data_IF_149404447961
#
_entry.id   IF_149404447961
#
_cell.length_a   1.000
_cell.length_b   1.000
_cell.length_c   1.000
_cell.angle_alpha   90.00
_cell.angle_beta   90.00
_cell.angle_gamma   90.00
#
_symmetry.space_group_name_H-M   'P 1'
#
loop_
_entity.id
_entity.type
_entity.pdbx_description
1 polymer ?
#
# COMPACT_ATOMS: atom_id res chain seq x y z
N UNK A 1 -4.56 21.54 -4.51
CA UNK A 1 -2.52 22.16 -4.48
C UNK A 1 -2.14 20.25 -4.02
N UNK A 2 -2.45 20.01 -5.26
CA UNK A 2 -1.62 18.22 -5.43
C UNK A 2 -0.65 18.06 -6.60
N UNK A 3 -0.63 18.83 -7.30
CA UNK A 3 0.26 18.54 -8.80
C UNK A 3 1.79 18.55 -8.15
N UNK A 4 2.23 19.62 -7.52
CA UNK A 4 3.29 20.00 -7.25
C UNK A 4 4.30 18.46 -6.56
N UNK A 5 3.90 17.46 -6.07
CA UNK A 5 4.40 16.67 -5.89
C UNK A 5 4.86 15.12 -6.83
N UNK A 6 4.04 15.56 -8.19
CA UNK A 6 3.65 14.76 -8.75
C UNK A 6 4.93 15.17 -10.09
N UNK A 7 4.69 16.62 -10.41
CA UNK A 7 5.50 16.86 -11.19
C UNK A 7 7.19 16.98 -10.87
N UNK A 8 7.27 16.95 -9.42
CA UNK A 8 9.04 16.73 -9.04
C UNK A 8 8.98 15.47 -8.79
N UNK A 9 8.48 14.25 -9.01
CA UNK A 9 8.84 13.05 -9.44
C UNK A 9 9.12 12.77 -10.66
N UNK A 10 8.57 13.43 -11.99
CA UNK A 10 8.57 13.13 -13.17
C UNK A 10 9.41 14.27 -13.68
N UNK A 11 10.11 15.36 -13.07
CA UNK A 11 10.95 16.27 -13.47
C UNK A 11 11.97 15.72 -13.33
N UNK A 12 12.64 14.85 -11.73
CA UNK A 12 13.54 14.54 -11.29
C UNK A 12 13.97 13.31 -11.85
N UNK A 13 13.29 12.56 -12.61
CA UNK A 13 13.07 11.38 -13.45
C UNK A 13 14.30 11.60 -14.87
N UNK A 14 13.20 12.85 -15.38
CA UNK A 14 13.50 13.17 -16.59
C UNK A 14 14.97 14.15 -16.52
N UNK A 15 15.37 14.81 -15.48
CA UNK A 15 16.73 15.79 -15.66
C UNK A 15 18.05 14.12 -15.37
N UNK A 16 17.66 13.01 -14.24
CA UNK A 16 18.49 12.53 -14.25
C UNK A 16 18.85 11.21 -15.27
N UNK A 17 17.67 10.64 -16.07
CA UNK A 17 18.19 10.74 -17.18
C UNK A 17 18.78 10.96 -18.23
N UNK A 18 18.20 12.00 -18.36
CA UNK A 18 19.03 13.24 -19.79
C UNK A 18 20.18 13.41 -19.23
N UNK A 19 20.85 13.49 -17.72
CA UNK A 19 22.03 13.52 -17.15
C UNK A 19 22.92 12.04 -17.68
N UNK A 20 22.47 10.81 -17.15
CA UNK A 20 23.39 9.55 -17.34
C UNK A 20 23.11 9.38 -19.02
N UNK A 21 22.44 10.21 -19.74
CA UNK A 21 22.51 10.12 -21.04
C UNK A 21 23.88 10.90 -21.99
N UNK A 22 24.22 11.92 -21.27
CA UNK A 22 25.05 13.04 -21.23
C UNK A 22 24.28 14.15 -22.05
N UNK A 23 22.90 14.33 -22.31
CA UNK A 23 22.53 15.58 -22.49
C UNK A 23 20.89 15.67 -22.07
N UNK A 24 20.64 16.61 -22.42
CA UNK A 24 18.83 16.46 -21.94
C UNK A 24 17.56 16.32 -22.96
N UNK A 25 16.97 15.63 -22.12
CA UNK A 25 16.16 14.77 -23.12
C UNK A 25 14.55 15.58 -22.67
N UNK A 26 13.98 15.06 -23.67
CA UNK A 26 12.38 15.37 -23.11
C UNK A 26 11.94 13.40 -23.41
N UNK A 27 11.19 13.14 -22.24
CA UNK A 27 10.64 11.59 -22.11
C UNK A 27 9.57 11.76 -23.21
N UNK A 28 9.45 10.41 -23.73
CA UNK A 28 8.65 10.16 -25.00
C UNK A 28 6.95 9.89 -24.42
N UNK A 29 5.92 10.22 -24.89
CA UNK A 29 5.06 9.89 -24.52
C UNK A 29 5.09 8.24 -23.56
N UNK A 30 5.54 7.36 -24.76
CA UNK A 30 5.59 5.95 -23.71
C UNK A 30 6.29 6.23 -22.59
N UNK A 31 7.35 6.65 -22.48
CA UNK A 31 8.40 6.91 -21.25
C UNK A 31 7.66 7.60 -20.34
N UNK A 32 6.40 8.57 -20.75
CA UNK A 32 5.88 9.24 -19.51
C UNK A 32 4.64 8.40 -18.80
N UNK A 33 4.26 7.55 -19.68
CA UNK A 33 3.41 6.57 -19.18
C UNK A 33 4.03 5.39 -18.49
N UNK A 34 5.35 5.22 -18.92
CA UNK A 34 6.19 4.16 -17.76
C UNK A 34 6.15 4.71 -15.82
N UNK A 35 6.56 6.19 -16.40
CA UNK A 35 6.85 7.06 -14.91
C UNK A 35 5.65 6.68 -14.55
N UNK A 36 4.31 7.09 -14.93
CA UNK A 36 3.07 7.58 -14.45
C UNK A 36 2.95 6.05 -13.64
N UNK A 37 3.35 4.82 -14.53
CA UNK A 37 2.87 3.28 -13.98
C UNK A 37 3.55 3.13 -12.50
N UNK A 38 4.79 3.92 -12.62
CA UNK A 38 5.61 3.65 -11.08
C UNK A 38 5.46 4.38 -10.31
N UNK A 39 4.53 5.83 -10.49
CA UNK A 39 4.29 6.85 -9.60
C UNK A 39 3.14 6.01 -9.26
N UNK A 40 1.95 5.09 -9.55
CA UNK A 40 0.95 4.53 -9.20
C UNK A 40 1.04 3.55 -8.30
N UNK A 41 1.60 2.92 -9.09
CA UNK A 41 2.78 1.63 -8.27
C UNK A 41 2.85 2.05 -6.78
N UNK A 42 3.37 3.18 -6.14
CA UNK A 42 4.17 3.52 -5.18
C UNK A 42 5.50 3.28 -5.32
N UNK A 43 6.28 2.93 -5.91
CA UNK A 43 7.77 3.47 -6.30
C UNK A 43 8.42 4.27 -6.11
N UNK A 44 9.11 4.40 -4.99
CA UNK A 44 9.91 6.05 -4.54
C UNK A 44 10.71 6.36 -5.83
N UNK A 45 11.09 7.62 -5.48
CA UNK A 45 11.44 8.19 -6.88
C UNK A 45 13.11 7.58 -6.49
N UNK A 46 13.82 7.46 -5.38
CA UNK A 46 15.05 7.46 -5.03
C UNK A 46 15.63 5.70 -5.61
N UNK A 47 14.07 5.06 -5.62
CA UNK A 47 14.33 3.62 -6.57
C UNK A 47 14.57 3.60 -7.91
N UNK A 48 13.46 4.32 -8.41
CA UNK A 48 13.58 4.57 -10.08
C UNK A 48 14.85 5.09 -10.29
N UNK A 49 15.54 6.14 -9.59
CA UNK A 49 16.98 6.52 -9.84
C UNK A 49 17.85 5.13 -9.87
N UNK A 50 17.92 4.55 -8.53
CA UNK A 50 19.05 3.96 -8.38
C UNK A 50 18.69 2.59 -9.65
N UNK A 51 17.47 2.21 -10.00
CA UNK A 51 17.37 1.30 -11.39
C UNK A 51 18.30 1.78 -12.77
N UNK A 52 17.60 3.17 -13.12
CA UNK A 52 18.51 4.27 -14.13
C UNK A 52 20.14 3.80 -13.83
N UNK A 53 20.36 4.31 -12.56
CA UNK A 53 21.74 4.28 -12.93
C UNK A 53 22.43 2.41 -13.37
N UNK A 54 21.69 1.63 -12.61
CA UNK A 54 22.05 0.18 -12.72
C UNK A 54 21.92 -0.26 -14.05
N UNK A 55 20.82 0.14 -15.16
CA UNK A 55 20.72 -0.22 -16.13
C UNK A 55 22.14 0.87 -17.37
N UNK A 56 22.08 1.82 -16.81
CA UNK A 56 23.16 2.23 -17.17
C UNK A 56 24.54 2.06 -17.12
N UNK A 57 24.67 2.03 -16.00
CA UNK A 57 26.06 0.79 -15.66
C UNK A 57 26.35 -0.49 -15.76
N UNK A 58 25.04 -1.40 -16.23
CA UNK A 58 24.91 -2.60 -16.74
C UNK A 58 25.24 -2.47 -18.36
N UNK A 59 24.87 -0.85 -18.99
CA UNK A 59 25.52 -0.76 -20.38
C UNK A 59 26.82 -0.46 -20.60
N UNK A 60 27.17 0.14 -20.09
CA UNK A 60 28.50 0.51 -20.09
C UNK A 60 29.81 -0.42 -19.82
N UNK A 61 29.14 -1.94 -19.20
CA UNK A 61 30.00 -3.15 -18.98
C UNK A 61 30.03 -4.37 -19.54
N UNK A 62 28.75 -4.02 -20.95
CA UNK A 62 28.71 -4.76 -21.57
C UNK A 62 29.14 -4.62 -22.83
N UNK A 63 30.42 -3.90 -22.90
CA UNK A 63 31.63 -3.91 -24.58
C UNK A 63 30.56 -2.73 -25.34
N UNK A 64 31.89 -2.73 -26.24
CA UNK A 64 31.22 -1.74 -27.47
C UNK A 64 30.14 -2.37 -28.44
N UNK A 65 29.09 -1.61 -28.11
CA UNK A 65 27.47 -1.24 -28.98
C UNK A 65 27.55 -0.19 -29.00
N UNK A 66 27.10 0.07 -30.23
CA UNK A 66 26.78 1.34 -31.34
C UNK A 66 25.85 2.03 -30.90
N UNK A 67 24.40 1.61 -29.66
CA UNK A 67 23.38 2.88 -29.10
C UNK A 67 23.16 3.01 -27.71
N UNK A 68 23.40 4.30 -27.89
CA UNK A 68 23.08 4.72 -26.83
C UNK A 68 21.72 4.04 -25.73
N UNK A 69 21.11 4.34 -24.86
CA UNK A 69 20.37 4.06 -24.08
C UNK A 69 19.17 5.58 -24.56
N UNK A 70 18.31 5.00 -24.86
CA UNK A 70 17.36 6.17 -25.66
C UNK A 70 15.88 6.25 -24.62
N UNK A 71 15.74 5.07 -24.23
CA UNK A 71 13.70 5.47 -23.71
C UNK A 71 14.14 4.30 -22.38
N UNK A 72 13.09 4.54 -21.35
CA UNK A 72 13.15 4.53 -19.63
C UNK A 72 13.13 3.37 -19.96
N UNK A 73 12.23 2.79 -21.07
CA UNK A 73 11.68 0.67 -20.94
C UNK A 73 13.24 0.41 -20.75
N UNK A 74 14.27 0.29 -21.37
CA UNK A 74 15.76 0.06 -20.91
C UNK A 74 15.99 -0.54 -19.18
N UNK A 75 15.34 0.88 -18.50
CA UNK A 75 15.85 0.67 -17.57
C UNK A 75 14.39 0.14 -16.45
N UNK A 76 13.91 -0.08 -16.96
CA UNK A 76 12.63 -1.34 -16.32
C UNK A 76 12.81 -2.37 -15.46
N UNK A 77 13.38 -3.02 -15.92
CA UNK A 77 14.10 -4.28 -15.59
C UNK A 77 14.81 -4.19 -14.44
N UNK A 78 16.12 -3.04 -14.58
CA UNK A 78 16.69 -2.69 -13.05
C UNK A 78 15.76 -2.39 -12.23
N UNK A 79 14.84 -1.57 -12.30
CA UNK A 79 13.55 -0.66 -11.81
C UNK A 79 12.95 -1.62 -10.73
N UNK A 80 12.57 -2.57 -11.91
CA UNK A 80 12.04 -3.41 -10.46
C UNK A 80 12.79 -4.68 -10.11
N UNK A 81 13.91 -4.46 -10.75
CA UNK A 81 14.80 -5.49 -9.65
C UNK A 81 15.21 -4.64 -8.30
N UNK A 82 15.18 -3.06 -8.49
CA UNK A 82 15.62 -2.72 -7.39
C UNK A 82 14.56 -2.12 -6.80
N UNK A 83 13.06 -2.32 -7.02
CA UNK A 83 11.98 -2.08 -6.28
C UNK A 83 11.62 -3.42 -5.55
N UNK A 84 11.65 -4.65 -6.05
CA UNK A 84 11.88 -5.79 -5.35
C UNK A 84 12.87 -5.57 -3.98
N UNK A 85 14.18 -5.70 -4.51
CA UNK A 85 15.54 -5.24 -3.59
C UNK A 85 15.04 -4.62 -2.41
N UNK A 86 14.42 -3.46 -2.72
CA UNK A 86 13.95 -2.42 -1.84
C UNK A 86 12.59 -3.03 -1.11
N UNK A 87 11.71 -3.46 -1.33
CA UNK A 87 10.66 -4.24 -0.62
C UNK A 87 10.97 -5.39 0.15
N UNK A 88 12.32 -5.96 -0.35
CA UNK A 88 12.92 -7.06 0.34
C UNK A 88 13.51 -6.04 1.74
N UNK A 89 14.48 -5.64 1.06
CA UNK A 89 15.07 -4.79 2.26
C UNK A 89 14.11 -4.05 2.81
N UNK A 90 13.48 -3.28 2.92
CA UNK A 90 12.24 -2.60 3.61
C UNK A 90 11.46 -3.68 4.49
N UNK A 91 10.96 -5.03 4.40
CA UNK A 91 10.79 -6.38 4.41
C UNK A 91 11.39 -6.81 5.79
N UNK A 92 13.05 -6.62 5.03
CA UNK A 92 14.44 -7.07 6.48
C UNK A 92 14.94 -6.12 6.98
N UNK A 93 14.66 -4.98 6.93
CA UNK A 93 15.06 -3.42 7.88
C UNK A 93 14.28 -2.50 8.15
N UNK A 94 12.59 -3.24 8.09
CA UNK A 94 11.45 -3.43 8.98
C UNK A 94 12.59 -4.25 10.37
N UNK A 95 12.72 -3.63 11.36
CA UNK A 95 13.20 -3.99 12.77
C UNK A 95 12.55 -5.53 12.90
N UNK A 96 12.96 -6.83 12.68
CA UNK A 96 12.70 -8.14 13.63
C UNK A 96 12.70 -7.51 14.97
N UNK A 97 11.95 -6.85 15.65
CA UNK A 97 12.18 -6.89 16.61
C UNK A 97 13.29 -6.30 17.98
N UNK A 98 13.87 -5.40 18.68
CA UNK A 98 14.39 -5.96 19.79
C UNK A 98 14.68 -4.68 20.26
N UNK A 99 14.43 -4.17 21.61
CA UNK A 99 13.52 -4.39 22.63
C UNK A 99 12.56 -3.48 23.34
N UNK A 100 11.53 -2.89 22.79
CA UNK A 100 10.44 -2.40 23.55
C UNK A 100 9.18 -2.78 22.40
N UNK A 101 8.13 -3.33 23.11
CA UNK A 101 7.06 -3.21 23.04
C UNK A 101 6.06 -2.27 23.44
N UNK A 102 5.79 -1.19 22.37
CA UNK A 102 4.05 -0.52 21.97
C UNK A 102 3.52 -1.27 20.41
N UNK A 103 2.77 -2.27 20.13
CA UNK A 103 2.18 -2.14 19.45
C UNK A 103 1.37 -0.65 19.45
N UNK A 104 -0.02 -0.99 18.41
CA UNK A 104 -0.35 -0.12 17.89
C UNK A 104 -1.97 0.03 18.88
N UNK A 105 -1.25 0.70 20.31
CA UNK A 105 -2.79 0.93 21.57
C UNK A 105 -3.97 1.59 20.72
N UNK A 106 -3.97 2.54 20.63
CA UNK A 106 -5.06 2.96 20.12
C UNK A 106 -5.95 2.25 18.92
N UNK A 107 -5.11 2.16 17.93
CA UNK A 107 -5.63 0.95 17.00
C UNK A 107 -6.43 -0.53 17.52
N UNK A 108 -5.62 -1.04 18.27
CA UNK A 108 -5.51 -2.37 19.01
C UNK A 108 -6.94 -2.06 20.04
N UNK A 109 -6.91 -0.79 20.75
CA UNK A 109 -8.06 -0.76 21.57
C UNK A 109 -9.43 -0.19 20.86
N UNK A 110 -9.40 0.20 19.44
CA UNK A 110 -10.40 0.66 18.42
C UNK A 110 -11.05 -0.81 17.82
N UNK A 111 -10.15 -1.51 17.50
CA UNK A 111 -10.45 -2.97 17.05
C UNK A 111 -11.39 -3.97 17.92
N UNK A 112 -11.18 -3.63 19.03
CA UNK A 112 -12.01 -4.11 20.41
C UNK A 112 -13.03 -3.78 20.89
N UNK A 113 -13.08 -2.50 20.49
CA UNK A 113 -14.43 -1.90 20.13
C UNK A 113 -15.29 -2.40 19.39
N UNK A 114 -14.71 -2.06 18.18
CA UNK A 114 -15.70 -2.85 16.73
C UNK A 114 -16.13 -4.02 17.10
N UNK A 115 -14.99 -5.01 17.07
CA UNK A 115 -15.22 -6.69 17.50
C UNK A 115 -16.40 -6.58 18.68
N UNK A 116 -16.42 -5.99 19.34
CA UNK A 116 -17.34 -6.03 20.62
C UNK A 116 -18.57 -5.42 20.02
N UNK A 117 -18.63 -4.69 19.54
CA UNK A 117 -19.79 -4.04 18.87
C UNK A 117 -20.69 -5.13 18.05
N UNK A 118 -19.55 -5.81 17.04
CA UNK A 118 -20.17 -6.40 15.90
C UNK A 118 -21.04 -7.96 16.99
N UNK A 119 -20.68 -8.61 17.91
CA UNK A 119 -20.72 -9.79 18.79
C UNK A 119 -21.81 -9.34 19.21
N UNK A 120 -21.96 -7.96 19.53
CA UNK A 120 -23.11 -7.63 20.31
C UNK A 120 -24.48 -7.47 19.35
N UNK A 121 -24.38 -7.02 17.81
CA UNK A 121 -25.30 -6.98 17.01
C UNK A 121 -25.30 -8.22 16.94
N UNK A 122 -24.47 -9.01 16.47
CA UNK A 122 -25.16 -10.51 16.22
C UNK A 122 -26.51 -11.33 17.44
N UNK A 123 -25.85 -10.73 18.47
CA UNK A 123 -27.13 -11.49 19.27
C UNK A 123 -28.86 -10.95 19.14
N UNK A 124 -28.95 -10.21 18.24
CA UNK A 124 -30.10 -9.44 18.04
C UNK A 124 -30.53 -9.36 17.06
N UNK A 125 -29.52 -9.99 15.77
CA UNK A 125 -29.84 -9.89 14.67
C UNK A 125 -30.14 -12.12 14.02
N UNK A 126 -31.10 -11.72 12.71
CA UNK A 126 -31.21 -13.19 12.28
C UNK A 126 -29.98 -13.97 11.72
N UNK A 127 -29.96 -15.32 12.03
CA UNK A 127 -29.19 -16.87 12.19
C UNK A 127 -27.87 -16.00 11.10
N UNK A 128 -28.17 -15.68 9.36
CA UNK A 128 -27.28 -14.99 8.86
C UNK A 128 -26.62 -14.17 8.81
N UNK A 129 -26.79 -13.10 9.70
CA UNK A 129 -26.82 -11.90 10.17
C UNK A 129 -25.51 -12.28 11.09
N UNK A 130 -26.11 -12.39 12.04
CA UNK A 130 -25.66 -12.75 13.19
C UNK A 130 -23.84 -13.89 12.74
N UNK A 131 -23.94 -14.63 11.98
CA UNK A 131 -22.93 -15.63 11.53
C UNK A 131 -22.02 -14.57 10.30
N UNK A 132 -22.06 -13.64 9.92
CA UNK A 132 -21.49 -12.40 9.07
C UNK A 132 -21.02 -11.38 10.13
N UNK A 133 -21.45 -11.05 11.50
CA UNK A 133 -21.10 -10.39 12.35
C UNK A 133 -19.85 -10.72 13.46
N UNK A 134 -20.04 -12.09 13.53
CA UNK A 134 -19.07 -13.32 14.22
C UNK A 134 -17.80 -13.18 13.39
N UNK A 135 -17.44 -13.54 12.20
CA UNK A 135 -16.78 -13.62 10.89
C UNK A 135 -16.02 -12.39 10.89
N UNK A 136 -16.67 -11.38 10.56
CA UNK A 136 -16.10 -10.14 11.14
C UNK A 136 -15.46 -9.25 12.33
N UNK A 137 -15.89 -9.93 13.46
CA UNK A 137 -15.51 -9.61 14.65
C UNK A 137 -14.50 -10.29 15.06
N UNK A 138 -14.15 -11.91 14.15
CA UNK A 138 -12.88 -12.79 14.60
C UNK A 138 -12.26 -12.49 13.43
N UNK A 139 -12.19 -11.66 12.70
CA UNK A 139 -11.64 -11.25 11.46
C UNK A 139 -10.30 -9.85 12.77
N UNK A 140 -11.68 -9.14 12.89
CA UNK A 140 -11.06 -8.11 13.84
C UNK A 140 -10.16 -8.05 15.05
N UNK A 141 -10.18 -9.16 15.68
CA UNK A 141 -9.79 -9.53 16.79
C UNK A 141 -7.90 -10.15 15.95
N UNK A 142 -8.21 -10.89 14.99
CA UNK A 142 -6.99 -11.39 14.09
C UNK A 142 -5.91 -10.19 14.03
N UNK A 143 -6.61 -9.06 13.42
CA UNK A 143 -5.82 -7.87 12.55
C UNK A 143 -5.18 -6.86 14.05
N UNK A 144 -6.35 -7.24 15.37
CA UNK A 144 -5.71 -6.45 16.57
C UNK A 144 -4.76 -7.09 16.91
N UNK A 145 -4.48 -8.55 17.27
CA UNK A 145 -3.71 -9.23 17.96
C UNK A 145 -2.57 -9.10 17.21
N UNK A 146 -2.19 -8.43 15.98
CA UNK A 146 -1.33 -8.43 14.86
C UNK A 146 -0.69 -7.17 15.20
N UNK A 147 -1.74 -5.74 15.31
CA UNK A 147 -1.52 -4.92 15.36
C UNK A 147 -0.79 -4.82 17.29
N UNK A 148 -1.53 -5.31 18.11
CA UNK A 148 -0.72 -4.99 19.37
C UNK A 148 0.50 -5.70 19.43
N UNK A 149 0.90 -6.68 18.99
CA UNK A 149 2.09 -7.29 18.60
C UNK A 149 3.03 -6.79 18.06
N UNK A 150 2.43 -6.15 17.33
CA UNK A 150 3.39 -4.70 16.19
C UNK A 150 3.81 -5.79 15.37
N UNK A 151 3.25 -6.83 14.63
CA UNK A 151 3.40 -7.21 13.18
C UNK A 151 2.38 -6.93 12.24
N UNK A 152 1.72 -5.79 12.51
CA UNK A 152 1.28 -4.76 11.46
C UNK A 152 1.42 -3.24 11.78
N UNK A 153 1.82 -2.92 10.67
CA UNK A 153 2.05 -1.31 10.52
C UNK A 153 0.49 -0.81 10.48
N UNK A 154 0.34 0.76 10.97
CA UNK A 154 -1.34 1.37 11.06
C UNK A 154 -1.87 1.52 9.48
N UNK A 155 -0.97 2.03 8.69
CA UNK A 155 -1.78 1.79 7.40
C UNK A 155 -2.25 0.20 6.72
N UNK A 156 -1.48 -0.81 7.40
CA UNK A 156 -2.48 -2.29 6.58
C UNK A 156 -3.40 -2.51 7.45
N UNK A 157 -3.40 -2.24 9.13
CA UNK A 157 -4.34 -1.90 9.91
C UNK A 157 -5.73 -1.66 9.49
N UNK A 158 -5.64 -0.13 9.34
CA UNK A 158 -6.74 0.38 8.49
C UNK A 158 -7.21 -0.13 7.20
N UNK A 159 -6.25 -0.15 6.55
CA UNK A 159 -6.78 -0.90 5.01
C UNK A 159 -7.46 -2.17 5.09
N UNK A 160 -7.08 -3.40 6.09
CA UNK A 160 -7.95 -4.32 6.23
C UNK A 160 -8.75 -4.18 7.50
N UNK A 161 -9.15 -3.44 8.11
CA UNK A 161 -10.58 -2.80 8.79
C UNK A 161 -11.59 -2.11 7.93
N UNK A 162 -11.33 -1.30 7.12
CA UNK A 162 -11.94 -0.75 5.74
C UNK A 162 -12.35 -2.02 4.93
N UNK A 163 -11.22 -3.23 4.26
CA UNK A 163 -12.08 -4.45 3.65
C UNK A 163 -13.26 -4.64 4.31
N UNK A 164 -12.78 -5.17 5.95
CA UNK A 164 -13.89 -5.92 6.59
C UNK A 164 -15.06 -5.19 6.88
N UNK A 165 -15.24 -4.45 7.11
CA UNK A 165 -16.03 -3.33 6.76
C UNK A 165 -16.78 -3.33 5.53
N UNK A 166 -16.56 -3.11 4.34
CA UNK A 166 -16.96 -3.15 2.86
C UNK A 166 -17.82 -4.46 2.73
N UNK A 167 -16.63 -5.55 3.10
CA UNK A 167 -17.15 -6.73 3.04
C UNK A 167 -18.91 -7.04 3.77
N UNK A 168 -18.54 -6.37 5.18
CA UNK A 168 -19.61 -6.67 6.17
C UNK A 168 -20.83 -5.94 5.57
N UNK A 169 -20.86 -4.39 5.01
CA UNK A 169 -21.40 -3.76 4.20
C UNK A 169 -22.71 -3.88 3.12
N UNK A 170 -21.60 -4.90 2.08
CA UNK A 170 -21.69 -5.68 1.06
C UNK A 170 -22.95 -7.11 1.42
N UNK A 171 -22.15 -7.82 2.43
CA UNK A 171 -23.03 -9.04 2.69
C UNK A 171 -24.43 -8.34 3.35
N UNK A 172 -24.75 -7.53 4.48
CA UNK A 172 -25.97 -7.07 4.88
C UNK A 172 -27.01 -6.77 3.91
N UNK A 173 -26.38 -5.64 2.73
CA UNK A 173 -27.19 -4.93 1.49
C UNK A 173 -27.80 -6.26 0.78
N UNK A 174 -27.35 -7.20 1.02
CA UNK A 174 -27.86 -8.46 -0.04
C UNK A 174 -29.03 -8.93 0.67
N UNK A 175 -28.76 -9.21 2.13
CA UNK A 175 -29.96 -9.82 3.03
C UNK A 175 -31.06 -9.19 3.53
N UNK A 176 -30.54 -7.96 4.21
CA UNK A 176 -31.33 -6.84 4.97
C UNK A 176 -31.49 -6.01 4.33
N UNK A 177 -31.45 -5.02 2.98
CA UNK A 177 -31.49 -3.60 2.40
C UNK A 177 -30.50 -3.21 2.75
N UNK A 178 -30.68 -2.13 2.29
CA UNK A 178 -29.66 -0.49 2.61
C UNK A 178 -29.59 -0.09 4.07
N UNK A 179 -30.78 -0.52 4.81
CA UNK A 179 -30.38 -0.16 5.96
C UNK A 179 -30.13 -1.07 7.12
N UNK A 180 -30.37 -2.49 6.80
CA UNK A 180 -29.43 -2.96 7.55
C UNK A 180 -28.60 -3.21 8.43
N UNK A 181 -27.48 -2.26 7.70
CA UNK A 181 -25.94 -2.09 7.90
C UNK A 181 -26.91 -1.05 9.33
N UNK A 182 -27.01 0.47 8.93
CA UNK A 182 -27.62 1.60 9.23
C UNK A 182 -27.84 1.62 11.02
N UNK A 183 -28.97 0.32 10.74
CA UNK A 183 -29.24 -0.06 11.89
C UNK A 183 -28.96 -0.79 12.95
N UNK A 184 -27.86 -1.41 12.88
CA UNK A 184 -26.66 -1.98 13.72
C UNK A 184 -26.00 -0.69 14.47
N UNK A 185 -25.79 0.33 14.02
CA UNK A 185 -25.45 1.37 14.62
C UNK A 185 -23.98 1.23 15.11
N UNK A 186 -23.20 0.57 14.25
CA UNK A 186 -22.05 0.52 14.22
C UNK A 186 -20.85 1.20 14.04
N UNK A 187 -19.80 1.32 14.95
CA UNK A 187 -18.79 2.50 15.10
C UNK A 187 -18.04 1.80 13.75
N UNK A 188 -17.04 3.60 13.11
CA UNK A 188 -16.40 3.01 11.84
C UNK A 188 -15.42 2.00 12.46
N UNK A 189 -14.93 1.30 11.24
CA UNK A 189 -14.09 0.12 11.34
C UNK A 189 -12.49 0.60 11.26
N UNK A 190 -12.46 1.91 10.78
CA UNK A 190 -10.90 2.78 10.72
C UNK A 190 -10.83 3.18 11.82
N UNK A 191 -9.86 3.02 12.25
CA UNK A 191 -9.43 3.77 13.74
C UNK A 191 -9.02 4.68 14.22
N UNK A 192 -8.90 5.29 12.79
CA UNK A 192 -9.13 7.16 12.30
C UNK A 192 -9.85 8.05 11.51
N UNK A 193 -10.98 7.22 11.87
CA UNK A 193 -12.91 7.30 10.90
C UNK A 193 -13.48 7.63 12.37
N UNK A 194 -12.86 7.46 13.64
CA UNK A 194 -14.12 7.25 14.85
C UNK A 194 -13.64 8.46 15.37
#
# INVERSE_FOLDING_TARGET
MSDSAHEQYFDRIEEHFGRRRGGPLVLSPKDWSLVEAWHKSGIPLKIVLRGINQAFDRFTTSGPRPDRINSLRYCEQEIQAAWEDYRGTYRLRQPRTGPESAGLPTASAHLRVVSTACRSAATNAHETTASRLLAAAAELDEIERAAANGDLGARSVDRRANDVESRLRSALKSHAGTDGFNALSLPPFSPYDA
#
